data_IF_261250830029
#
_entry.id   IF_261250830029
#
_cell.length_a   1.000
_cell.length_b   1.000
_cell.length_c   1.000
_cell.angle_alpha   90.00
_cell.angle_beta   90.00
_cell.angle_gamma   90.00
#
_symmetry.space_group_name_H-M   'P 1'
#
loop_
_entity.id
_entity.type
_entity.pdbx_description
1 polymer ?
#
# COMPACT_ATOMS: atom_id res chain seq x y z
N UNK A 1 -12.24 2.19 -0.10
CA UNK A 1 -11.33 3.47 0.99
C UNK A 1 -11.97 4.34 1.64
N UNK A 2 -11.37 4.28 2.53
CA UNK A 2 -12.01 5.21 3.62
C UNK A 2 -11.22 6.61 3.43
N UNK A 3 -11.50 7.76 2.23
CA UNK A 3 -10.82 8.91 2.06
C UNK A 3 -11.28 9.89 3.53
N UNK A 4 -10.49 10.92 3.21
CA UNK A 4 -10.37 11.97 4.24
C UNK A 4 -10.62 13.20 3.58
N UNK A 5 -11.47 14.49 3.98
CA UNK A 5 -10.93 15.83 3.47
C UNK A 5 -10.47 16.56 4.66
N UNK A 6 -9.43 17.48 3.81
CA UNK A 6 -8.59 18.34 4.84
C UNK A 6 -9.18 19.67 4.06
N UNK A 7 -9.16 20.94 4.67
CA UNK A 7 -9.91 22.60 4.12
C UNK A 7 -8.12 22.73 4.15
N UNK A 8 -7.76 23.64 2.89
CA UNK A 8 -7.00 24.46 2.95
C UNK A 8 -6.92 25.84 2.35
N UNK A 9 -6.04 26.70 2.79
CA UNK A 9 -6.58 28.19 3.02
C UNK A 9 -5.69 29.11 4.07
N UNK A 10 -5.87 30.28 3.54
CA UNK A 10 -5.18 31.49 4.59
C UNK A 10 -6.06 31.24 5.84
N UNK A 11 -5.57 31.00 6.79
CA UNK A 11 -5.08 30.48 8.28
C UNK A 11 -6.24 29.35 8.72
N UNK A 12 -5.78 28.45 7.82
CA UNK A 12 -6.67 27.38 8.20
C UNK A 12 -5.14 26.05 7.70
N UNK A 13 -4.57 27.05 7.51
CA UNK A 13 -3.03 25.86 7.72
C UNK A 13 -1.87 26.75 7.97
N UNK A 14 -0.85 26.39 8.95
CA UNK A 14 0.52 26.99 9.08
C UNK A 14 1.57 27.27 8.24
N UNK A 15 2.17 28.76 8.48
CA UNK A 15 2.64 29.28 7.22
C UNK A 15 3.69 27.97 6.66
N UNK A 16 3.97 27.90 5.67
CA UNK A 16 4.90 27.08 4.94
C UNK A 16 4.70 25.69 5.17
N UNK A 17 3.19 25.38 5.62
CA UNK A 17 3.05 23.66 5.41
C UNK A 17 2.62 23.32 4.12
N UNK A 18 3.00 22.37 3.64
CA UNK A 18 2.35 21.75 2.34
C UNK A 18 1.23 20.38 2.33
N UNK A 19 0.75 20.71 1.40
CA UNK A 19 -0.30 19.19 1.66
C UNK A 19 0.19 18.83 0.08
N UNK A 20 0.16 17.52 -0.09
CA UNK A 20 0.18 16.80 -1.43
C UNK A 20 -0.41 15.56 -1.28
N UNK A 21 -0.97 15.23 -2.56
CA UNK A 21 -2.03 13.88 -3.00
C UNK A 21 -0.88 13.19 -3.81
N UNK A 22 -0.59 12.09 -3.40
CA UNK A 22 0.09 11.47 -4.52
C UNK A 22 -0.59 10.14 -4.49
N UNK A 23 -0.85 9.81 -5.95
CA UNK A 23 -1.59 8.12 -6.74
C UNK A 23 -0.70 7.70 -7.79
N UNK A 24 -0.81 6.55 -7.10
CA UNK A 24 0.65 5.81 -7.50
C UNK A 24 1.81 6.40 -8.06
N UNK A 25 2.95 5.97 -8.74
CA UNK A 25 3.90 6.40 -9.20
C UNK A 25 4.24 6.08 -10.67
N UNK A 26 5.93 5.86 -10.64
CA UNK A 26 5.89 5.72 -12.51
C UNK A 26 6.49 4.63 -12.49
N UNK A 27 7.01 3.98 -13.77
CA UNK A 27 7.69 3.17 -14.45
C UNK A 27 8.83 2.99 -13.68
N UNK A 28 9.38 4.22 -13.51
CA UNK A 28 10.81 4.48 -13.06
C UNK A 28 11.06 4.16 -11.91
N UNK A 29 10.37 4.73 -10.57
CA UNK A 29 10.03 4.58 -9.43
C UNK A 29 9.65 3.20 -9.17
N UNK A 30 8.85 1.81 -9.98
CA UNK A 30 8.94 0.70 -10.08
C UNK A 30 10.03 -0.07 -9.83
N UNK A 31 10.85 0.51 -10.78
CA UNK A 31 12.21 -0.70 -11.50
C UNK A 31 13.04 0.03 -10.30
N UNK A 32 12.85 1.08 -9.48
CA UNK A 32 13.71 1.50 -8.25
C UNK A 32 13.67 0.33 -7.15
N UNK A 33 12.40 0.58 -6.54
CA UNK A 33 11.78 -0.26 -5.23
C UNK A 33 12.16 -1.83 -5.68
N UNK A 34 12.12 -2.29 -6.89
CA UNK A 34 11.78 -3.84 -7.07
C UNK A 34 13.66 -3.93 -6.94
N UNK A 35 14.50 -3.09 -7.41
CA UNK A 35 16.10 -2.86 -7.10
C UNK A 35 16.36 -3.19 -5.35
N UNK A 36 15.84 -2.35 -4.75
CA UNK A 36 15.80 -1.86 -3.55
C UNK A 36 15.24 -3.66 -2.63
N UNK A 37 13.84 -4.00 -3.10
CA UNK A 37 14.29 -5.55 -2.73
C UNK A 37 14.80 -6.71 -3.06
N UNK A 38 14.78 -6.22 -4.53
CA UNK A 38 17.12 -7.65 -4.83
C UNK A 38 17.52 -7.54 -4.35
N UNK A 39 17.98 -5.94 -3.49
CA UNK A 39 18.98 -6.05 -2.46
C UNK A 39 19.37 -6.05 -1.40
N UNK A 40 18.15 -6.70 -1.07
CA UNK A 40 17.47 -6.92 0.55
C UNK A 40 17.31 -5.48 1.33
N UNK A 41 16.98 -4.61 0.71
CA UNK A 41 17.50 -3.36 1.53
C UNK A 41 15.73 -3.25 1.89
N UNK A 42 14.66 -3.90 1.12
CA UNK A 42 13.30 -3.31 1.30
C UNK A 42 12.67 -4.97 1.65
N UNK A 43 12.21 -5.35 2.74
CA UNK A 43 11.37 -6.79 2.69
C UNK A 43 9.65 -6.76 3.00
N UNK A 44 9.03 -7.00 2.46
CA UNK A 44 7.67 -7.00 1.75
C UNK A 44 7.23 -8.51 2.94
N UNK A 45 6.04 -8.00 3.78
CA UNK A 45 5.26 -9.20 4.89
C UNK A 45 4.44 -9.49 3.61
N UNK A 46 4.33 -10.76 3.40
CA UNK A 46 3.42 -11.74 2.37
C UNK A 46 2.82 -12.57 3.31
N UNK A 47 1.27 -12.55 2.85
CA UNK A 47 0.50 -13.61 3.73
C UNK A 47 0.20 -14.71 2.03
N UNK A 48 0.24 -15.86 1.83
CA UNK A 48 -0.06 -16.30 0.86
C UNK A 48 -0.95 -17.35 0.85
N UNK A 49 -2.00 -17.07 0.06
CA UNK A 49 -2.95 -17.95 -0.02
C UNK A 49 -2.94 -18.60 -1.46
N UNK A 50 -3.51 -19.67 -1.68
CA UNK A 50 -3.84 -20.59 -2.83
C UNK A 50 -5.24 -20.28 -4.04
N UNK A 51 -5.17 -20.17 -5.04
CA UNK A 51 -6.38 -20.05 -5.73
C UNK A 51 -7.69 -20.19 -5.31
N UNK A 52 -7.79 -21.02 -4.75
CA UNK A 52 -9.11 -21.46 -4.14
C UNK A 52 -9.48 -20.69 -2.61
N UNK A 53 -8.69 -20.65 -2.40
CA UNK A 53 -8.23 -19.48 -1.03
C UNK A 53 -8.85 -18.38 -1.19
N UNK A 54 -8.81 -17.61 -2.17
CA UNK A 54 -9.50 -16.11 -2.56
C UNK A 54 -10.47 -15.81 -1.45
N UNK A 55 -11.78 -16.43 -1.22
CA UNK A 55 -12.77 -15.86 -0.51
C UNK A 55 -11.68 -15.51 0.97
N UNK A 56 -11.49 -16.81 1.68
CA UNK A 56 -10.36 -16.61 2.51
C UNK A 56 -9.49 -15.42 2.68
N UNK A 57 -8.62 -15.15 1.62
CA UNK A 57 -8.34 -13.88 2.10
C UNK A 57 -8.97 -12.62 2.10
N UNK A 58 -9.84 -12.61 1.16
CA UNK A 58 -10.72 -11.65 1.42
C UNK A 58 -11.33 -11.32 2.52
N UNK A 59 -11.72 -12.61 3.89
CA UNK A 59 -12.38 -12.56 4.96
C UNK A 59 -11.32 -11.85 6.23
N UNK A 60 -10.09 -12.40 5.77
CA UNK A 60 -8.69 -11.99 6.71
C UNK A 60 -8.73 -10.44 6.42
N UNK A 61 -8.90 -10.08 5.46
CA UNK A 61 -8.73 -8.70 4.74
C UNK A 61 -9.71 -7.62 5.38
N UNK A 62 -10.63 -8.48 5.33
CA UNK A 62 -12.02 -7.46 6.14
C UNK A 62 -11.79 -7.51 7.56
N UNK A 63 -11.48 -8.77 8.33
CA UNK A 63 -10.90 -8.82 9.74
C UNK A 63 -9.70 -8.51 10.26
N UNK A 64 -9.05 -7.40 9.34
CA UNK A 64 -8.11 -7.30 9.93
C UNK A 64 -6.53 -8.46 9.93
N UNK A 65 -7.03 -9.27 10.06
CA UNK A 65 -5.84 -10.60 10.36
C UNK A 65 -4.78 -10.51 9.09
N UNK A 66 -4.49 -9.73 8.02
CA UNK A 66 -3.51 -10.05 7.61
C UNK A 66 -2.19 -9.53 8.16
N UNK A 67 -1.52 -9.96 8.16
CA UNK A 67 0.40 -9.58 8.70
C UNK A 67 0.81 -8.00 7.68
N UNK A 68 0.42 -8.33 6.35
CA UNK A 68 0.48 -7.47 5.35
C UNK A 68 -0.29 -7.82 4.28
N UNK A 69 0.55 -7.42 3.25
CA UNK A 69 -0.25 -8.20 1.88
C UNK A 69 -0.76 -9.95 1.30
N UNK A 70 -2.03 -9.91 1.08
CA UNK A 70 -2.50 -10.90 0.83
C UNK A 70 -1.95 -11.27 -1.24
N UNK A 71 -1.31 -12.18 -1.17
CA UNK A 71 -0.89 -12.67 -2.30
C UNK A 71 -1.52 -14.05 -2.71
N UNK A 72 -2.26 -14.27 -3.70
CA UNK A 72 -2.64 -15.49 -4.26
C UNK A 72 -2.05 -15.80 -5.33
N UNK A 73 -1.40 -17.19 -5.02
CA UNK A 73 -0.48 -17.95 -5.60
C UNK A 73 -1.28 -18.65 -6.67
N UNK A 74 -0.96 -19.36 -8.00
CA UNK A 74 -1.71 -20.05 -9.05
C UNK A 74 -1.23 -21.71 -8.99
N UNK A 75 -0.58 -22.36 -7.67
CA UNK A 75 0.10 -23.55 -7.34
C UNK A 75 -0.62 -24.25 -6.51
#
# INVERSE_FOLDING_TARGET
MQGGSVRLGWNLMATSAKFSLSLGSTRQDLREVCQLAKEGKLRIEVDRFSFDDIPKAYQHLRDGKLKGRAVIVMD
#
